data_IF_926714812347
#
_entry.id   IF_926714812347
#
_cell.length_a   1.000
_cell.length_b   1.000
_cell.length_c   1.000
_cell.angle_alpha   90.00
_cell.angle_beta   90.00
_cell.angle_gamma   90.00
#
_symmetry.space_group_name_H-M   'P 1'
#
loop_
_entity.id
_entity.type
_entity.pdbx_description
1 polymer ?
#
# COMPACT_ATOMS: atom_id res chain seq x y z
N UNK A 1 -0.09 19.10 -4.36
CA UNK A 1 1.41 18.69 -4.98
C UNK A 1 1.40 17.49 -3.61
N UNK A 2 1.80 16.83 -3.79
CA UNK A 2 1.87 15.65 -2.86
C UNK A 2 2.46 16.15 -1.31
N UNK A 3 2.34 16.29 -0.30
CA UNK A 3 3.19 16.56 0.75
C UNK A 3 4.76 15.90 1.30
N UNK A 4 5.75 16.23 1.23
CA UNK A 4 7.13 15.42 2.16
C UNK A 4 6.64 13.97 2.50
N UNK A 5 5.86 14.31 3.57
CA UNK A 5 5.67 13.03 4.56
C UNK A 5 4.83 12.13 3.71
N UNK A 6 3.61 12.45 3.42
CA UNK A 6 2.54 11.77 2.43
C UNK A 6 3.70 10.67 1.20
N UNK A 7 4.14 11.30 0.84
CA UNK A 7 5.17 10.33 -0.44
C UNK A 7 6.03 9.65 0.21
N UNK A 8 6.72 9.83 1.18
CA UNK A 8 7.57 9.13 2.32
C UNK A 8 6.94 7.86 2.77
N UNK A 9 5.59 7.95 3.45
CA UNK A 9 5.09 7.28 3.38
C UNK A 9 4.26 5.95 2.35
N UNK A 10 4.01 6.70 1.19
CA UNK A 10 3.96 5.84 0.28
C UNK A 10 4.89 5.25 -0.44
N UNK A 11 5.93 5.64 -0.45
CA UNK A 11 7.35 4.86 -0.24
C UNK A 11 7.96 3.70 -0.01
N UNK A 12 7.78 3.71 1.70
CA UNK A 12 8.01 3.17 2.52
C UNK A 12 6.81 2.12 2.35
N UNK A 13 5.65 1.92 1.86
CA UNK A 13 4.79 0.87 1.49
C UNK A 13 5.19 0.01 0.59
N UNK A 14 5.51 1.06 -0.72
CA UNK A 14 6.12 0.41 -2.22
C UNK A 14 7.46 -0.54 -1.32
N UNK A 15 8.43 -0.09 -0.36
CA UNK A 15 9.41 -1.13 0.08
C UNK A 15 9.24 -2.14 0.61
N UNK A 16 8.34 -2.33 1.16
CA UNK A 16 7.59 -3.22 1.78
C UNK A 16 6.89 -4.17 1.15
N UNK A 17 6.41 -4.14 -0.37
CA UNK A 17 5.26 -5.13 -0.87
C UNK A 17 6.90 -5.78 -1.75
N UNK A 18 7.95 -4.46 -2.12
CA UNK A 18 9.17 -4.99 -2.96
C UNK A 18 10.31 -6.01 -1.85
N UNK A 19 9.95 -5.71 -0.52
CA UNK A 19 11.13 -6.81 0.05
C UNK A 19 10.23 -8.33 0.58
N UNK A 20 9.44 -8.42 0.47
CA UNK A 20 8.03 -9.15 0.53
C UNK A 20 8.31 -10.06 -0.97
N UNK A 21 9.19 -9.66 -1.93
CA UNK A 21 8.63 -10.51 -3.37
C UNK A 21 7.52 -10.03 -3.80
N UNK A 22 6.53 -9.22 -4.01
CA UNK A 22 5.93 -8.22 -4.63
C UNK A 22 6.06 -7.30 -5.25
N UNK A 23 6.90 -7.76 -6.59
CA UNK A 23 7.49 -6.49 -7.46
C UNK A 23 6.43 -6.21 -8.47
N UNK A 24 5.46 -7.05 -8.88
CA UNK A 24 4.42 -6.36 -9.72
C UNK A 24 3.96 -5.52 -9.10
N UNK A 25 3.99 -4.17 -9.79
CA UNK A 25 3.05 -3.09 -9.35
C UNK A 25 1.68 -3.35 -9.65
N UNK A 26 0.74 -3.48 -10.24
CA UNK A 26 -0.72 -3.95 -10.45
C UNK A 26 -0.74 -4.72 -9.03
N UNK A 27 0.04 -5.91 -8.64
CA UNK A 27 -0.32 -6.71 -7.53
C UNK A 27 -0.24 -6.14 -6.54
N UNK A 28 0.67 -5.28 -6.48
CA UNK A 28 0.49 -4.52 -4.96
C UNK A 28 -0.34 -3.37 -5.24
N UNK A 29 -0.82 -2.88 -5.80
CA UNK A 29 -2.05 -1.82 -5.67
C UNK A 29 -3.84 -2.68 -5.31
N UNK A 30 -3.70 -4.33 -5.83
CA UNK A 30 -4.66 -4.91 -5.86
C UNK A 30 -4.81 -5.08 -4.23
N UNK A 31 -3.49 -5.44 -3.60
CA UNK A 31 -2.92 -5.92 -2.22
C UNK A 31 -3.46 -4.36 -1.24
N UNK A 32 -3.09 -3.43 -1.81
CA UNK A 32 -3.52 -2.58 -0.50
C UNK A 32 -4.91 -2.83 -0.84
N UNK A 33 -6.01 -2.10 -1.98
CA UNK A 33 -7.37 -2.28 -2.30
C UNK A 33 -7.59 -3.50 -1.18
N UNK A 34 -7.45 -4.55 -1.38
CA UNK A 34 -7.66 -5.66 -0.44
C UNK A 34 -7.70 -4.85 1.18
N UNK A 35 -6.11 -4.86 1.44
CA UNK A 35 -6.65 -4.44 3.00
C UNK A 35 -6.98 -3.22 3.23
N UNK A 36 -7.44 -1.71 2.35
CA UNK A 36 -8.13 -1.17 2.96
C UNK A 36 -9.51 -1.46 2.68
N UNK A 37 -10.37 -2.50 2.06
CA UNK A 37 -11.28 -2.89 2.13
C UNK A 37 -11.88 -4.18 3.20
N UNK A 38 -10.93 -4.71 3.67
CA UNK A 38 -11.02 -5.92 4.87
C UNK A 38 -10.84 -4.84 6.45
N UNK A 39 -10.05 -3.66 6.24
CA UNK A 39 -10.07 -2.53 7.23
C UNK A 39 -11.63 -2.10 7.35
N UNK A 40 -12.15 -1.23 6.26
CA UNK A 40 -13.49 -0.82 5.99
C UNK A 40 -14.46 -1.76 6.53
N UNK A 41 -14.37 -3.17 6.39
CA UNK A 41 -15.37 -4.52 7.47
C UNK A 41 -15.22 -4.71 8.47
N UNK A 42 -13.69 -4.41 9.02
CA UNK A 42 -13.67 -4.40 10.31
C UNK A 42 -14.33 -3.08 11.50
N UNK A 43 -14.02 -2.24 10.34
CA UNK A 43 -14.82 -0.62 11.66
C UNK A 43 -16.04 -0.97 11.18
N UNK A 44 -17.04 -1.61 10.87
CA UNK A 44 -18.07 -1.45 10.51
C UNK A 44 -19.05 -2.41 11.98
#
# INVERSE_FOLDING_TARGET
MITGDLKSKIDGLWEDFWVGGITNPLTVIEQIAYLMYSRMLDTQ
#
